data_IF_466465075947
#
_entry.id   IF_466465075947
#
_cell.length_a   1.000
_cell.length_b   1.000
_cell.length_c   1.000
_cell.angle_alpha   90.00
_cell.angle_beta   90.00
_cell.angle_gamma   90.00
#
_symmetry.space_group_name_H-M   'P 1'
#
loop_
_entity.id
_entity.type
_entity.pdbx_description
1 polymer ?
#
# COMPACT_ATOMS: atom_id res chain seq x y z
N UNK A 1 22.58 8.31 -26.94
CA UNK A 1 23.03 7.35 -26.14
C UNK A 1 23.26 7.66 -24.20
N UNK A 2 23.20 9.12 -24.55
CA UNK A 2 23.31 9.81 -22.77
C UNK A 2 21.99 9.77 -22.47
N UNK A 3 20.78 9.85 -23.27
CA UNK A 3 19.45 9.27 -22.55
C UNK A 3 19.38 8.22 -21.82
N UNK A 4 19.87 7.10 -22.67
CA UNK A 4 19.83 5.33 -22.16
C UNK A 4 20.78 5.29 -20.71
N UNK A 5 21.67 5.63 -20.85
CA UNK A 5 22.15 5.62 -19.55
C UNK A 5 21.80 6.69 -18.52
N UNK A 6 21.19 7.39 -18.48
CA UNK A 6 20.58 8.08 -17.29
C UNK A 6 19.36 7.46 -17.14
N UNK A 7 18.45 7.05 -17.93
CA UNK A 7 17.25 6.41 -17.18
C UNK A 7 18.02 5.28 -16.61
N UNK A 8 19.03 4.40 -16.84
CA UNK A 8 19.32 2.93 -16.61
C UNK A 8 19.89 3.43 -14.74
N UNK A 9 20.39 4.83 -14.89
CA UNK A 9 20.97 5.36 -13.85
C UNK A 9 19.91 5.66 -12.47
N UNK A 10 19.07 6.18 -13.10
CA UNK A 10 17.69 6.36 -12.17
C UNK A 10 17.35 5.51 -12.03
N UNK A 11 16.98 4.43 -12.84
CA UNK A 11 16.47 3.41 -12.75
C UNK A 11 16.77 2.51 -11.47
N UNK A 12 18.07 2.54 -11.58
CA UNK A 12 18.50 1.58 -10.17
C UNK A 12 18.66 2.60 -8.97
N UNK A 13 18.94 3.74 -8.97
CA UNK A 13 18.36 4.73 -7.49
C UNK A 13 17.00 4.40 -7.39
N UNK A 14 16.33 4.71 -8.46
CA UNK A 14 14.99 4.61 -7.59
C UNK A 14 14.23 3.29 -7.13
N UNK A 15 15.11 2.10 -8.06
CA UNK A 15 15.04 0.25 -7.23
C UNK A 15 15.58 0.42 -5.88
N UNK A 16 16.76 1.48 -5.62
CA UNK A 16 17.78 1.10 -4.48
C UNK A 16 16.84 1.80 -3.54
N UNK A 17 16.06 3.28 -3.88
CA UNK A 17 15.57 3.94 -2.73
C UNK A 17 13.72 2.99 -2.16
N UNK A 18 13.31 2.56 -3.23
CA UNK A 18 12.34 1.68 -2.96
C UNK A 18 12.54 0.69 -2.02
N UNK A 19 13.74 -0.21 -2.07
CA UNK A 19 14.14 -1.60 -1.48
C UNK A 19 14.33 -1.26 -0.36
N UNK A 20 15.08 0.13 0.28
CA UNK A 20 15.58 0.73 1.22
C UNK A 20 14.45 1.00 1.86
N UNK A 21 13.67 1.74 1.72
CA UNK A 21 12.33 2.10 2.29
C UNK A 21 11.24 0.84 2.56
N UNK A 22 11.19 -0.16 1.63
CA UNK A 22 10.70 -1.03 1.95
C UNK A 22 11.16 -1.81 3.32
N UNK A 23 12.60 -2.54 3.19
CA UNK A 23 12.64 -2.36 4.57
C UNK A 23 13.09 -1.71 5.82
N UNK A 24 13.16 -0.34 5.78
CA UNK A 24 12.71 -0.04 7.04
C UNK A 24 11.53 0.12 7.55
N UNK A 25 10.26 0.32 6.35
CA UNK A 25 9.47 0.25 6.81
C UNK A 25 9.22 -0.66 7.62
N UNK A 26 9.23 -2.59 6.86
CA UNK A 26 9.17 -3.61 7.98
C UNK A 26 9.51 -3.69 8.87
N UNK A 27 10.97 -3.14 9.16
CA UNK A 27 11.78 -3.31 10.65
C UNK A 27 11.00 -2.33 11.33
N UNK A 28 10.60 -1.05 11.27
CA UNK A 28 9.51 -0.07 12.04
C UNK A 28 8.54 -0.94 12.49
N UNK A 29 7.31 -1.39 11.00
CA UNK A 29 6.36 -2.14 11.76
C UNK A 29 6.11 -3.39 12.19
N UNK A 30 7.56 -3.95 12.42
CA UNK A 30 7.60 -4.97 13.08
C UNK A 30 7.30 -4.73 14.78
N UNK A 31 8.44 -3.66 15.28
CA UNK A 31 8.09 -2.86 16.34
C UNK A 31 7.10 -2.53 17.00
N UNK A 32 6.34 -1.58 16.23
CA UNK A 32 5.61 -0.43 15.84
C UNK A 32 4.27 -1.32 17.20
N UNK A 33 3.79 -0.71 18.04
CA UNK A 33 2.14 -0.85 18.55
C UNK A 33 1.27 -0.49 18.00
N UNK A 34 0.11 -1.47 18.30
CA UNK A 34 -0.56 -1.01 17.60
C UNK A 34 -1.30 -0.59 16.04
N UNK A 35 -2.55 -0.89 15.32
CA UNK A 35 -2.78 -0.40 14.47
C UNK A 35 -2.24 0.91 13.43
N UNK A 36 -3.14 2.01 14.22
CA UNK A 36 -2.62 3.14 13.71
C UNK A 36 -1.43 3.79 13.83
N UNK A 37 -0.50 3.22 14.70
CA UNK A 37 0.95 3.36 13.93
C UNK A 37 1.22 3.01 13.21
N UNK A 38 1.14 1.92 12.62
CA UNK A 38 1.81 1.28 12.04
C UNK A 38 1.41 1.35 10.47
N UNK A 39 0.04 1.95 10.69
CA UNK A 39 -0.25 2.46 9.25
C UNK A 39 0.18 3.72 8.75
N UNK A 40 0.47 4.44 9.69
CA UNK A 40 1.01 5.96 9.79
C UNK A 40 2.57 5.75 9.41
N UNK A 41 3.29 4.67 10.08
CA UNK A 41 4.50 4.23 9.55
C UNK A 41 4.95 3.76 8.24
N UNK A 42 4.01 3.35 7.64
CA UNK A 42 3.46 2.48 5.96
C UNK A 42 3.52 4.00 5.01
N UNK A 43 2.51 4.49 5.76
CA UNK A 43 2.12 6.13 4.77
C UNK A 43 3.02 6.78 4.64
N UNK A 44 3.96 6.63 5.82
CA UNK A 44 5.62 7.69 5.57
C UNK A 44 5.97 6.96 4.51
N UNK A 45 6.38 5.74 5.00
CA UNK A 45 7.71 4.66 4.34
C UNK A 45 6.92 5.24 2.40
N UNK A 46 5.77 4.68 2.36
CA UNK A 46 5.33 4.91 0.72
C UNK A 46 5.77 6.52 0.06
N UNK A 47 5.18 7.62 1.19
CA UNK A 47 5.40 8.91 0.68
C UNK A 47 6.78 9.04 0.39
N UNK A 48 7.53 8.82 1.46
CA UNK A 48 9.14 9.21 1.16
C UNK A 48 9.92 8.24 -0.60
N UNK A 49 9.57 7.13 -0.31
CA UNK A 49 9.88 6.13 -1.84
C UNK A 49 9.44 7.98 -2.65
N UNK A 50 8.56 8.27 -2.82
CA UNK A 50 8.29 9.01 -3.99
C UNK A 50 8.62 10.51 -4.06
N UNK A 51 9.13 10.95 -2.81
CA UNK A 51 9.65 12.32 -2.25
C UNK A 51 11.08 11.97 -2.48
N UNK A 52 11.79 10.62 -2.28
CA UNK A 52 13.06 10.62 -3.00
C UNK A 52 13.49 10.62 -4.12
N UNK A 53 12.94 9.93 -4.73
CA UNK A 53 12.77 9.80 -6.06
C UNK A 53 12.48 10.85 -6.84
N UNK A 54 12.02 11.83 -6.41
CA UNK A 54 11.50 12.79 -7.35
C UNK A 54 10.49 12.90 -8.12
N UNK A 55 9.72 12.14 -7.93
CA UNK A 55 8.15 12.33 -8.06
C UNK A 55 7.09 12.04 -6.95
N UNK A 56 6.86 13.42 -6.60
CA UNK A 56 6.40 13.76 -5.54
C UNK A 56 4.83 13.62 -5.71
N UNK A 57 4.04 12.99 -4.82
CA UNK A 57 2.49 12.95 -5.21
C UNK A 57 1.61 14.08 -5.00
N UNK A 58 0.49 14.61 -5.68
CA UNK A 58 0.34 15.60 -5.54
C UNK A 58 -1.49 15.05 -5.29
N UNK A 59 -1.92 15.03 -4.31
CA UNK A 59 -3.27 14.67 -4.01
C UNK A 59 -4.37 15.39 -3.54
N UNK A 60 -5.51 15.50 -4.05
CA UNK A 60 -6.57 16.58 -4.58
C UNK A 60 -7.77 15.95 -3.75
N UNK A 61 -8.73 16.56 -3.39
CA UNK A 61 -9.81 15.89 -2.45
C UNK A 61 -10.26 15.50 -1.59
N UNK A 62 -8.83 14.99 -0.51
CA UNK A 62 -9.25 14.44 0.82
C UNK A 62 -10.43 14.95 1.63
N UNK A 63 -10.26 16.18 1.38
CA UNK A 63 -11.64 17.15 1.83
C UNK A 63 -12.56 16.20 1.74
N UNK A 64 -12.94 15.70 0.84
CA UNK A 64 -14.48 15.18 0.26
C UNK A 64 -14.39 13.93 0.71
N UNK A 65 -13.58 12.86 1.17
CA UNK A 65 -13.84 11.78 2.12
C UNK A 65 -14.63 12.00 3.56
N UNK A 66 -15.81 11.48 3.95
CA UNK A 66 -16.06 11.60 4.68
C UNK A 66 -15.65 11.17 6.09
N UNK A 67 -16.02 11.32 7.19
CA UNK A 67 -15.68 11.26 8.46
C UNK A 67 -16.22 9.80 8.62
N UNK A 68 -16.99 9.52 8.26
CA UNK A 68 -18.18 8.42 8.75
C UNK A 68 -17.26 6.69 8.35
N UNK A 69 -17.48 5.41 8.41
CA UNK A 69 -17.24 4.37 7.49
C UNK A 69 -17.38 4.43 6.42
N UNK A 70 -16.49 4.43 5.22
CA UNK A 70 -16.59 4.49 3.80
C UNK A 70 -15.85 3.65 3.37
N UNK A 71 -16.37 2.82 1.79
CA UNK A 71 -15.59 2.34 0.87
C UNK A 71 -14.88 3.19 -0.12
N UNK A 72 -13.69 3.39 -0.73
CA UNK A 72 -13.41 3.67 -1.26
C UNK A 72 -13.01 2.76 -2.76
N UNK A 73 -13.23 2.92 -3.94
CA UNK A 73 -12.72 2.65 -5.18
C UNK A 73 -11.85 3.11 -6.14
N UNK A 74 -11.09 2.58 -6.47
CA UNK A 74 -9.89 3.47 -7.46
C UNK A 74 -9.68 2.47 -8.58
N UNK A 75 -9.59 2.59 -9.74
CA UNK A 75 -8.82 2.08 -10.52
C UNK A 75 -7.89 1.40 -10.85
N UNK A 76 -7.46 0.03 -11.23
CA UNK A 76 -6.22 -0.43 -10.70
C UNK A 76 -5.57 -0.90 -11.83
N UNK A 77 -4.49 -0.55 -12.15
CA UNK A 77 -3.52 -0.67 -13.87
C UNK A 77 -2.48 -0.96 -13.50
N UNK A 78 -1.68 -0.59 -12.02
CA UNK A 78 -0.54 -0.78 -11.88
C UNK A 78 -0.18 -1.08 -10.47
N UNK A 79 1.02 -1.91 -10.46
CA UNK A 79 1.68 -2.51 -9.07
C UNK A 79 1.81 -1.26 -8.01
N UNK A 80 2.32 0.18 -8.63
CA UNK A 80 2.27 1.18 -8.31
C UNK A 80 1.41 2.28 -7.41
N UNK A 81 -0.23 1.50 -7.85
CA UNK A 81 -1.38 2.16 -7.28
C UNK A 81 -1.50 1.64 -5.81
N UNK A 82 -0.94 0.59 -5.28
CA UNK A 82 -1.06 0.17 -4.29
C UNK A 82 -0.02 1.03 -3.14
N UNK A 83 0.98 1.14 -3.59
CA UNK A 83 1.81 2.17 -3.01
C UNK A 83 1.69 3.91 -2.80
N UNK A 84 0.88 4.22 -4.05
CA UNK A 84 0.85 6.14 -4.43
C UNK A 84 -1.19 5.37 -3.25
N UNK A 85 -1.77 4.59 -3.31
CA UNK A 85 -2.76 4.80 -2.80
C UNK A 85 -2.41 4.96 -1.15
N UNK A 86 -1.60 4.12 -0.34
CA UNK A 86 -0.78 4.09 0.55
C UNK A 86 -0.64 5.14 0.97
N UNK A 87 0.32 5.71 0.37
CA UNK A 87 0.82 7.15 0.55
C UNK A 87 0.03 8.33 0.90
N UNK A 88 -1.22 8.22 -0.13
CA UNK A 88 -1.94 9.15 -0.26
C UNK A 88 -3.01 9.25 0.98
N UNK A 89 -4.03 7.92 0.77
CA UNK A 89 -4.67 8.17 1.69
C UNK A 89 -4.71 8.09 3.67
N UNK A 90 -5.54 8.91 4.17
CA UNK A 90 -6.10 8.67 5.67
C UNK A 90 -5.37 7.40 5.99
N UNK A 91 -4.71 7.49 7.34
CA UNK A 91 -4.04 6.03 8.06
C UNK A 91 -5.36 5.35 8.68
N UNK A 92 -6.84 5.55 8.54
CA UNK A 92 -7.76 4.78 9.15
C UNK A 92 -8.39 3.92 7.89
N UNK A 93 -8.00 3.91 7.00
CA UNK A 93 -7.80 2.94 5.55
C UNK A 93 -7.34 1.76 5.80
N UNK A 94 -8.33 0.53 5.73
CA UNK A 94 -7.18 -1.00 5.12
C UNK A 94 -7.42 -0.66 4.00
N UNK A 95 -6.76 -2.15 3.61
CA UNK A 95 -6.67 -2.25 2.01
C UNK A 95 -7.67 -3.94 1.80
N UNK A 96 -8.26 -4.32 0.79
CA UNK A 96 -9.04 -5.18 0.70
C UNK A 96 -7.70 -5.69 -0.68
N UNK A 97 -7.03 -6.86 -0.82
CA UNK A 97 -6.16 -7.42 -1.47
C UNK A 97 -6.37 -8.67 -2.08
N UNK A 98 -5.64 -8.90 -3.20
CA UNK A 98 -5.25 -9.99 -3.60
C UNK A 98 -4.60 -10.99 -3.16
N UNK A 99 -5.73 -12.63 -2.91
CA UNK A 99 -5.19 -13.54 -2.52
C UNK A 99 -3.75 -13.85 -2.28
N UNK A 100 -3.34 -13.17 -3.85
CA UNK A 100 -1.98 -14.07 -4.49
C UNK A 100 -0.96 -13.36 -4.24
N UNK A 101 -1.19 -11.79 -2.92
CA UNK A 101 0.03 -11.14 -2.31
C UNK A 101 0.38 -11.74 -1.30
N UNK A 102 -0.17 -13.08 -0.44
CA UNK A 102 0.08 -13.69 0.18
C UNK A 102 1.60 -14.87 -0.07
N UNK A 103 1.87 -14.99 -1.08
CA UNK A 103 2.76 -15.62 -1.91
C UNK A 103 4.07 -14.65 -1.59
N UNK A 104 4.07 -13.60 -1.36
CA UNK A 104 5.33 -12.35 -1.37
C UNK A 104 5.45 -11.96 0.23
N UNK A 105 6.94 -12.92 0.76
CA UNK A 105 6.73 -13.04 2.13
C UNK A 105 6.63 -11.37 2.83
N UNK A 106 7.33 -10.63 2.22
CA UNK A 106 7.78 -9.59 2.66
C UNK A 106 6.61 -7.77 2.71
N UNK A 107 5.42 -8.86 1.43
CA UNK A 107 4.33 -7.76 1.40
C UNK A 107 3.29 -8.02 2.03
N UNK A 108 3.39 -10.16 2.65
CA UNK A 108 2.49 -10.55 3.18
C UNK A 108 2.75 -9.86 4.67
N UNK A 109 3.76 -10.21 5.03
CA UNK A 109 4.29 -9.76 6.47
C UNK A 109 3.87 -8.06 6.55
N UNK A 110 3.98 -7.30 6.22
CA UNK A 110 3.77 -5.75 6.13
C UNK A 110 2.18 -5.98 5.75
N UNK A 111 1.84 -6.24 4.96
CA UNK A 111 -0.07 -6.09 4.99
C UNK A 111 -0.86 -6.58 6.00
N UNK A 112 -0.85 -7.71 6.19
CA UNK A 112 -1.51 -8.06 7.07
C UNK A 112 -1.22 -7.57 8.85
N UNK A 113 0.01 -6.73 8.70
CA UNK A 113 0.67 -5.71 10.11
C UNK A 113 -0.48 -4.74 10.22
N UNK A 114 -0.79 -4.33 8.96
CA UNK A 114 -1.35 -3.09 8.95
C UNK A 114 -3.00 -3.63 8.86
N UNK A 115 -3.61 -4.15 8.76
CA UNK A 115 -4.97 -5.26 8.98
C UNK A 115 -5.43 -4.97 7.72
N UNK A 116 -4.90 -5.54 6.82
CA UNK A 116 -5.37 -5.32 4.94
C UNK A 116 -6.24 -7.05 5.29
N UNK A 117 -7.24 -6.69 4.12
CA UNK A 117 -7.91 -7.97 3.88
C UNK A 117 -7.79 -9.01 2.66
N UNK A 118 -7.53 -10.37 2.90
CA UNK A 118 -7.28 -10.89 1.60
C UNK A 118 -8.38 -11.42 0.87
N UNK A 119 -8.74 -11.72 -0.20
CA UNK A 119 -10.01 -11.95 -1.15
C UNK A 119 -9.37 -13.12 -1.95
N UNK A 120 -10.15 -13.87 -2.52
CA UNK A 120 -9.97 -14.72 -3.47
C UNK A 120 -10.86 -14.18 -4.72
N UNK A 121 -10.12 -13.55 -5.63
CA UNK A 121 -10.88 -13.50 -6.88
C UNK A 121 -11.81 -14.16 -8.00
N UNK A 122 -11.14 -15.79 -8.21
CA UNK A 122 -11.46 -16.63 -8.75
C UNK A 122 -12.62 -17.58 -8.90
N UNK A 123 -13.16 -17.25 -7.58
CA UNK A 123 -14.15 -18.03 -6.85
C UNK A 123 -14.94 -17.45 -6.22
N UNK A 124 -16.34 -17.30 -7.47
CA UNK A 124 -17.44 -16.41 -6.91
C UNK A 124 -17.81 -16.72 -5.43
N UNK A 125 -17.81 -17.67 -4.93
CA UNK A 125 -18.70 -18.56 -3.81
C UNK A 125 -17.44 -18.13 -2.56
N UNK A 126 -16.10 -18.30 -2.66
CA UNK A 126 -15.21 -17.87 -1.96
C UNK A 126 -15.10 -16.29 -1.45
N UNK A 127 -15.26 -15.96 -2.35
CA UNK A 127 -15.58 -13.94 -2.75
C UNK A 127 -16.88 -13.63 -1.88
N UNK A 128 -17.81 -14.49 -2.38
CA UNK A 128 -19.19 -13.53 -1.51
C UNK A 128 -18.92 -14.60 -0.13
N UNK A 129 -18.16 -15.16 0.44
CA UNK A 129 -18.06 -15.43 1.47
C UNK A 129 -17.07 -14.83 2.26
N UNK A 130 -15.95 -13.77 1.70
CA UNK A 130 -14.78 -12.97 2.47
C UNK A 130 -15.75 -11.57 2.80
N UNK A 131 -16.92 -11.32 1.44
CA UNK A 131 -17.09 -10.10 1.37
C UNK A 131 -18.13 -10.09 2.46
N UNK A 132 -18.85 -11.21 2.83
CA UNK A 132 -19.47 -11.55 4.16
C UNK A 132 -19.04 -11.10 5.50
N UNK A 133 -17.61 -12.09 5.74
CA UNK A 133 -16.80 -11.92 6.53
C UNK A 133 -16.27 -10.26 6.79
N UNK A 134 -16.03 -9.85 6.17
CA UNK A 134 -15.45 -8.21 5.81
C UNK A 134 -16.43 -7.14 6.57
N UNK A 135 -17.62 -7.72 6.13
CA UNK A 135 -18.92 -6.99 6.58
C UNK A 135 -19.20 -6.75 7.71
N UNK A 136 -18.74 -8.12 8.43
CA UNK A 136 -19.23 -8.47 10.02
C UNK A 136 -18.46 -8.38 11.17
N UNK A 137 -16.66 -7.61 10.64
CA UNK A 137 -15.75 -7.21 11.13
C UNK A 137 -16.11 -5.13 11.70
N UNK A 138 -17.18 -5.48 12.35
CA UNK A 138 -17.22 -4.23 13.15
C UNK A 138 -16.23 -3.86 14.63
#
# INVERSE_FOLDING_TARGET
MFSRLWHGLFGVYATTVFVVMVLLTVALVAVAPGLTARRRIVRRGAASVFRLTGTPLLVRGLSHIPDEPCIIVANHASYLDGPILTAALPPRFGFVIKREMTRVPLAHFLLRRIGSEFVERKDTHRSAADARRILQKD
#
